data_IF_954382516989
#
_entry.id   IF_954382516989
#
_cell.length_a   1.000
_cell.length_b   1.000
_cell.length_c   1.000
_cell.angle_alpha   90.00
_cell.angle_beta   90.00
_cell.angle_gamma   90.00
#
_symmetry.space_group_name_H-M   'P 1'
#
loop_
_entity.id
_entity.type
_entity.pdbx_description
1 polymer ?
#
# COMPACT_ATOMS: atom_id res chain seq x y z
N UNK A 1 0.81 -5.19 6.97
CA UNK A 1 0.82 -6.96 5.97
C UNK A 1 2.38 -7.37 5.60
N UNK A 2 3.06 -6.50 4.89
CA UNK A 2 4.37 -6.40 4.45
C UNK A 2 5.12 -6.69 5.77
N UNK A 3 5.21 -5.77 6.62
CA UNK A 3 6.04 -5.54 7.90
C UNK A 3 5.53 -6.88 9.21
N UNK A 4 4.28 -7.48 8.75
CA UNK A 4 3.49 -8.62 9.47
C UNK A 4 4.31 -10.00 8.87
N UNK A 5 5.02 -9.80 7.60
CA UNK A 5 5.26 -10.88 6.76
C UNK A 5 5.02 -11.26 5.55
N UNK A 6 3.93 -10.53 5.00
CA UNK A 6 3.67 -11.07 3.37
C UNK A 6 4.52 -10.66 2.52
N UNK A 7 4.48 -11.22 1.74
CA UNK A 7 5.53 -10.15 0.57
C UNK A 7 4.82 -9.61 -0.58
N UNK A 8 3.21 -9.91 -0.66
CA UNK A 8 2.32 -8.93 -1.74
C UNK A 8 0.96 -8.95 -0.86
N UNK A 9 0.31 -7.95 -1.57
CA UNK A 9 -1.07 -7.77 -1.12
C UNK A 9 -1.88 -8.00 -2.62
N UNK A 10 -3.46 -7.84 -2.60
CA UNK A 10 -4.11 -8.57 -3.29
C UNK A 10 -5.18 -6.74 -2.93
N UNK A 11 -5.53 -6.59 -3.82
CA UNK A 11 -6.10 -5.04 -3.94
C UNK A 11 -7.66 -5.45 -4.95
N UNK A 12 -8.80 -5.34 -4.41
CA UNK A 12 -9.68 -5.73 -5.02
C UNK A 12 -10.59 -4.33 -5.29
N UNK A 13 -11.68 -4.47 -4.65
CA UNK A 13 -13.11 -3.23 -5.68
C UNK A 13 -12.14 -1.98 -6.24
N UNK A 14 -11.14 -1.29 -5.09
CA UNK A 14 -10.32 0.10 -5.90
C UNK A 14 -10.35 0.28 -7.42
N UNK A 15 -9.53 -0.78 -7.70
CA UNK A 15 -9.63 -0.88 -9.46
C UNK A 15 -10.93 -1.12 -10.15
N UNK A 16 -11.70 -2.04 -9.69
CA UNK A 16 -12.72 -1.73 -10.65
C UNK A 16 -13.65 -0.99 -10.23
N UNK A 17 -13.55 0.12 -9.03
CA UNK A 17 -14.40 1.04 -9.21
C UNK A 17 -13.97 2.41 -10.35
N UNK A 18 -12.60 2.11 -10.44
CA UNK A 18 -11.96 3.14 -11.30
C UNK A 18 -12.36 2.68 -12.54
N UNK A 19 -12.73 1.55 -13.01
CA UNK A 19 -12.84 0.73 -13.90
C UNK A 19 -14.14 1.22 -14.39
N UNK A 20 -15.50 1.50 -13.55
CA UNK A 20 -16.72 1.95 -13.91
C UNK A 20 -16.34 3.22 -13.57
N UNK A 21 -15.88 4.00 -13.08
CA UNK A 21 -15.96 5.33 -13.33
C UNK A 21 -15.37 6.15 -14.74
N UNK A 22 -13.99 5.29 -15.26
CA UNK A 22 -13.41 6.27 -16.67
C UNK A 22 -12.71 4.95 -17.57
N UNK A 23 -13.01 3.41 -17.46
CA UNK A 23 -12.59 2.62 -18.04
C UNK A 23 -11.11 2.37 -17.37
N UNK A 24 -10.29 2.15 -18.57
CA UNK A 24 -8.78 2.06 -18.15
C UNK A 24 -7.98 3.42 -17.55
N UNK A 25 -8.35 4.61 -17.95
CA UNK A 25 -7.71 5.43 -17.10
C UNK A 25 -8.18 5.60 -15.81
N UNK A 26 -9.33 4.96 -15.38
CA UNK A 26 -9.51 4.92 -13.86
C UNK A 26 -8.97 3.96 -13.23
N UNK A 27 -8.59 2.79 -13.84
CA UNK A 27 -7.81 1.39 -13.44
C UNK A 27 -6.36 1.97 -13.17
N UNK A 28 -5.81 2.95 -14.15
CA UNK A 28 -4.31 3.59 -14.30
C UNK A 28 -4.39 4.27 -13.19
N UNK A 29 -4.94 4.67 -12.68
CA UNK A 29 -5.00 6.07 -11.85
C UNK A 29 -5.37 5.25 -10.04
N UNK A 30 -5.95 4.37 -10.22
CA UNK A 30 -6.08 3.87 -8.89
C UNK A 30 -4.72 3.06 -8.43
N UNK A 31 -4.38 2.72 -9.40
CA UNK A 31 -3.11 2.33 -9.53
C UNK A 31 -1.98 2.94 -9.06
N UNK A 32 -1.63 3.92 -9.65
CA UNK A 32 -0.52 5.07 -9.71
C UNK A 32 -0.36 5.37 -8.11
N UNK A 33 -2.33 5.51 -7.97
CA UNK A 33 -2.51 6.44 -6.41
C UNK A 33 -1.71 5.26 -5.06
N UNK A 34 -2.04 3.84 -5.59
CA UNK A 34 -1.67 3.27 -4.33
C UNK A 34 -0.09 2.81 -4.32
N UNK A 35 0.49 3.51 -5.79
CA UNK A 35 2.13 3.05 -5.54
C UNK A 35 2.66 4.59 -5.39
N UNK A 36 2.18 5.22 -5.25
CA UNK A 36 2.23 7.17 -4.99
C UNK A 36 2.44 6.94 -3.47
N UNK A 37 1.22 6.95 -3.00
CA UNK A 37 1.17 6.66 -1.43
C UNK A 37 1.95 5.55 -0.41
N UNK A 38 1.75 4.60 -1.43
CA UNK A 38 2.95 3.48 -0.72
C UNK A 38 4.47 3.99 -0.62
N UNK A 39 4.73 4.55 -1.28
CA UNK A 39 6.14 5.33 -1.90
C UNK A 39 5.81 6.56 -0.79
N UNK A 40 5.33 7.26 -0.49
CA UNK A 40 4.98 8.76 0.56
C UNK A 40 5.38 7.86 2.00
N UNK A 41 4.57 6.65 1.82
CA UNK A 41 4.33 5.76 3.39
C UNK A 41 6.42 5.92 3.80
N UNK A 42 6.21 5.02 2.77
CA UNK A 42 8.01 4.16 3.19
C UNK A 42 9.05 5.66 3.05
N UNK A 43 9.24 6.27 2.57
CA UNK A 43 9.95 7.88 3.19
C UNK A 43 9.41 8.50 4.35
N UNK A 44 8.00 8.32 4.65
CA UNK A 44 7.88 9.23 6.24
C UNK A 44 8.40 8.13 7.27
N UNK A 45 7.92 6.63 6.41
CA UNK A 45 8.85 5.75 7.83
C UNK A 45 10.16 5.17 7.50
N UNK A 46 10.93 6.08 6.85
CA UNK A 46 12.46 5.96 6.79
C UNK A 46 12.78 5.00 6.04
N UNK A 47 11.74 4.14 5.74
CA UNK A 47 12.40 3.04 4.48
C UNK A 47 12.55 3.30 3.35
N UNK A 48 13.95 3.00 2.84
CA UNK A 48 14.38 3.21 0.92
C UNK A 48 14.10 2.16 0.16
N UNK A 49 14.01 0.77 0.89
CA UNK A 49 13.27 0.00 -0.05
C UNK A 49 12.71 -1.08 0.62
N UNK A 50 11.08 -2.21 -0.24
CA UNK A 50 10.57 -3.10 0.72
C UNK A 50 11.24 -3.86 1.72
N UNK A 51 12.73 -3.88 1.52
CA UNK A 51 13.35 -4.98 2.12
C UNK A 51 13.48 -4.65 3.86
N UNK A 52 13.54 -2.96 3.54
CA UNK A 52 14.05 -2.53 5.08
C UNK A 52 12.21 -2.67 5.86
N UNK A 53 11.41 -2.72 5.14
CA UNK A 53 9.82 -2.97 5.94
C UNK A 53 10.14 -4.45 6.95
N UNK A 54 9.91 -4.04 8.07
CA UNK A 54 10.05 -5.34 8.71
C UNK A 54 8.93 -5.26 10.29
N UNK A 55 9.23 -6.22 11.30
CA UNK A 55 8.63 -5.92 12.10
C UNK A 55 9.03 -4.46 13.56
N UNK A 56 9.90 -4.23 13.26
CA UNK A 56 10.70 -3.13 14.13
C UNK A 56 9.67 -1.44 13.20
N UNK A 57 8.67 -1.76 12.44
CA UNK A 57 7.94 -0.74 11.71
C UNK A 57 6.86 -0.75 12.12
N UNK A 58 6.43 -1.69 13.08
CA UNK A 58 5.03 -1.14 13.99
C UNK A 58 5.23 -1.30 15.49
N UNK A 59 4.29 -1.15 16.06
CA UNK A 59 3.80 -0.46 16.98
C UNK A 59 2.33 -1.11 17.83
N UNK A 60 2.49 -1.65 18.55
CA UNK A 60 1.22 -2.33 19.33
C UNK A 60 0.47 -1.41 19.85
N UNK A 61 -0.88 -1.72 19.69
CA UNK A 61 -1.44 -0.68 21.02
C UNK A 61 -1.82 -1.55 21.89
N UNK A 62 -1.65 -1.35 23.31
CA UNK A 62 -1.92 -1.88 24.49
C UNK A 62 -3.18 -1.86 24.26
N UNK A 63 -3.94 -3.97 24.58
CA UNK A 63 -4.83 -3.64 25.35
C UNK A 63 -5.55 -3.69 25.89
N UNK A 64 -6.26 -3.03 27.12
CA UNK A 64 -6.50 -2.51 28.17
C UNK A 64 -8.10 -3.56 28.21
#
# INVERSE_FOLDING_TARGET
AIALGANAVCVGRPYIWGLAAFGQPGVERVIDLLRTEFTLIMKQCGKRSIAEINRSSLTTRASG
#
